data_IF_417693897854
#
_entry.id   IF_417693897854
#
_cell.length_a   1.000
_cell.length_b   1.000
_cell.length_c   1.000
_cell.angle_alpha   90.00
_cell.angle_beta   90.00
_cell.angle_gamma   90.00
#
_symmetry.space_group_name_H-M   'P 1'
#
loop_
_entity.id
_entity.type
_entity.pdbx_description
1 polymer ?
#
# COMPACT_ATOMS: atom_id res chain seq x y z
N UNK A 1 -12.46 52.12 15.18
CA UNK A 1 -11.96 51.53 15.59
C UNK A 1 -12.86 49.84 15.58
N UNK A 2 -14.16 50.55 16.04
CA UNK A 2 -14.75 49.25 16.25
C UNK A 2 -15.64 48.54 15.13
N UNK A 3 -15.59 49.23 13.52
CA UNK A 3 -15.73 48.47 12.36
C UNK A 3 -14.66 47.48 11.55
N UNK A 4 -13.67 47.98 12.01
CA UNK A 4 -11.94 47.18 11.81
C UNK A 4 -12.26 45.72 11.98
N UNK A 5 -12.32 45.75 13.79
CA UNK A 5 -12.43 44.35 14.38
C UNK A 5 -13.70 43.60 13.96
N UNK A 6 -15.17 43.98 13.70
CA UNK A 6 -15.92 43.05 12.92
C UNK A 6 -15.76 42.76 11.62
N UNK A 7 -14.70 42.94 10.70
CA UNK A 7 -14.64 42.67 9.50
C UNK A 7 -14.06 41.73 9.72
N UNK A 8 -13.20 41.90 10.46
CA UNK A 8 -11.37 40.96 10.62
C UNK A 8 -12.28 39.21 11.83
N UNK A 9 -12.74 39.63 12.44
CA UNK A 9 -13.85 38.22 13.05
C UNK A 9 -14.86 37.68 11.74
N UNK A 10 -15.03 38.80 11.00
CA UNK A 10 -16.47 37.99 10.27
C UNK A 10 -15.48 37.56 8.90
N UNK A 11 -14.60 37.59 8.95
CA UNK A 11 -13.20 37.08 7.58
C UNK A 11 -12.83 35.68 8.38
N UNK A 12 -12.20 35.67 9.69
CA UNK A 12 -12.20 34.64 10.20
C UNK A 12 -12.96 33.45 10.13
N UNK A 13 -14.32 34.10 10.49
CA UNK A 13 -15.23 33.46 10.87
C UNK A 13 -15.90 32.20 9.72
N UNK A 14 -15.67 33.63 8.30
CA UNK A 14 -15.99 32.61 7.12
C UNK A 14 -14.93 31.74 6.37
N UNK A 15 -13.29 31.95 6.77
CA UNK A 15 -12.59 30.90 6.50
C UNK A 15 -12.74 29.77 7.46
N UNK A 16 -13.21 29.72 8.78
CA UNK A 16 -13.16 28.09 9.37
C UNK A 16 -14.19 28.04 8.21
N UNK A 17 -15.54 28.57 8.34
CA UNK A 17 -16.73 27.63 7.54
C UNK A 17 -16.72 26.71 6.33
N UNK A 18 -15.26 27.64 5.40
CA UNK A 18 -15.32 27.01 4.09
C UNK A 18 -13.98 25.91 4.02
N UNK A 19 -13.04 26.15 4.95
CA UNK A 19 -12.27 24.79 5.38
C UNK A 19 -13.16 23.61 5.71
N UNK A 20 -14.19 23.65 6.85
CA UNK A 20 -15.05 22.68 7.44
C UNK A 20 -15.97 22.39 6.31
N UNK A 21 -16.43 23.07 5.54
CA UNK A 21 -16.95 22.67 4.16
C UNK A 21 -16.07 21.41 3.21
N UNK A 22 -15.08 21.72 2.76
CA UNK A 22 -14.09 21.05 1.69
C UNK A 22 -13.86 20.14 2.69
N UNK A 23 -13.66 20.00 4.07
CA UNK A 23 -13.44 18.79 4.63
C UNK A 23 -14.11 17.43 5.31
N UNK A 24 -15.36 18.09 4.78
CA UNK A 24 -16.79 17.67 4.72
C UNK A 24 -16.84 16.59 3.42
N UNK A 25 -16.86 17.62 2.49
CA UNK A 25 -16.48 17.16 0.83
C UNK A 25 -15.51 16.45 0.44
N UNK A 26 -13.98 16.54 1.02
CA UNK A 26 -13.26 15.58 1.05
C UNK A 26 -13.51 14.08 1.98
N UNK A 27 -14.39 14.30 2.81
CA UNK A 27 -14.50 12.45 3.89
C UNK A 27 -16.03 12.12 3.10
N UNK A 28 -16.88 12.81 2.36
CA UNK A 28 -17.84 12.66 1.86
C UNK A 28 -17.17 11.42 0.87
N UNK A 29 -16.30 11.98 -0.13
CA UNK A 29 -15.60 11.25 -0.91
C UNK A 29 -14.52 10.40 -0.93
N UNK A 30 -14.88 10.02 0.80
CA UNK A 30 -13.87 8.57 1.02
C UNK A 30 -11.93 8.85 1.49
N UNK A 31 -11.87 10.16 1.24
CA UNK A 31 -10.97 10.77 2.20
C UNK A 31 -11.10 10.77 3.98
N UNK A 32 -9.59 10.02 4.14
CA UNK A 32 -9.68 9.97 5.92
C UNK A 32 -8.99 10.84 6.36
N UNK A 33 -8.77 10.58 7.71
CA UNK A 33 -7.53 11.67 8.39
C UNK A 33 -7.30 13.00 7.82
N UNK A 34 -8.59 14.08 7.10
CA UNK A 34 -8.34 15.08 6.60
C UNK A 34 -7.72 16.00 7.81
N UNK A 35 -6.96 16.54 7.31
CA UNK A 35 -6.30 17.90 7.68
C UNK A 35 -6.04 18.92 6.79
N UNK A 36 -6.90 19.77 7.20
CA UNK A 36 -6.59 21.56 6.14
C UNK A 36 -5.79 22.60 7.03
N UNK A 37 -4.48 22.67 6.42
CA UNK A 37 -3.71 23.91 7.54
C UNK A 37 -3.60 24.78 6.33
N UNK A 38 -4.17 26.31 6.45
CA UNK A 38 -3.90 27.40 5.68
C UNK A 38 -2.98 28.18 6.56
N UNK A 39 -1.76 28.78 5.71
CA UNK A 39 -0.61 29.36 6.51
C UNK A 39 -0.34 30.97 5.36
N UNK A 40 -0.72 31.42 5.86
CA UNK A 40 -0.10 33.22 3.88
C UNK A 40 -0.69 32.84 3.13
N UNK A 41 -0.69 32.27 2.23
CA UNK A 41 -1.06 32.18 1.04
C UNK A 41 -0.97 30.98 0.47
N UNK A 42 -0.84 29.78 1.33
CA UNK A 42 -0.36 28.41 1.02
C UNK A 42 -1.56 27.43 1.72
N UNK A 43 -1.92 26.18 0.97
CA UNK A 43 -3.19 25.69 1.58
C UNK A 43 -1.98 24.20 1.56
N UNK A 44 -2.32 23.62 2.82
CA UNK A 44 -1.75 22.37 3.16
C UNK A 44 -3.09 21.13 3.02
N UNK A 45 -3.36 20.09 2.70
CA UNK A 45 -3.94 19.07 2.55
C UNK A 45 -3.69 17.73 3.26
N UNK A 46 -3.53 17.60 4.13
CA UNK A 46 -2.88 15.97 4.40
C UNK A 46 -4.32 15.24 4.36
N UNK A 47 -4.38 13.68 3.98
CA UNK A 47 -5.26 13.12 4.20
C UNK A 47 -4.63 11.56 3.72
N UNK A 48 -5.56 10.67 4.29
CA UNK A 48 -4.94 9.02 3.43
C UNK A 48 -6.82 8.96 2.90
N UNK A 49 -6.14 7.84 1.87
CA UNK A 49 -7.25 7.94 0.55
C UNK A 49 -7.30 6.13 0.13
N UNK A 50 -7.45 5.25 0.65
CA UNK A 50 -7.46 3.85 0.49
C UNK A 50 -8.41 3.37 -0.65
N UNK A 51 -8.87 4.10 -1.33
CA UNK A 51 -9.32 3.68 -2.57
C UNK A 51 -8.59 3.20 -3.84
N UNK A 52 -7.66 3.89 -3.85
CA UNK A 52 -6.77 4.15 -5.08
C UNK A 52 -5.38 3.45 -4.53
N UNK A 53 -5.24 2.61 -5.69
CA UNK A 53 -3.69 2.11 -5.61
C UNK A 53 -2.30 3.00 -5.37
N UNK A 54 -3.12 4.62 -6.37
CA UNK A 54 -1.95 5.22 -6.48
C UNK A 54 -2.42 6.90 -6.33
N UNK A 55 -1.56 7.37 -5.59
CA UNK A 55 -1.62 8.77 -5.02
C UNK A 55 -1.77 9.60 -5.47
N UNK A 56 -1.77 9.84 -7.33
CA UNK A 56 -1.93 10.69 -7.73
C UNK A 56 -3.66 11.28 -7.95
N UNK A 57 -4.67 9.98 -8.62
CA UNK A 57 -5.68 9.91 -8.40
C UNK A 57 -6.01 10.42 -7.17
N UNK A 58 -5.61 10.25 -5.90
CA UNK A 58 -6.72 10.91 -4.76
C UNK A 58 -5.70 12.07 -4.84
N UNK A 59 -4.88 12.64 -5.15
CA UNK A 59 -4.38 14.11 -4.52
C UNK A 59 -5.41 15.09 -6.27
N UNK A 60 -5.32 14.19 -6.99
CA UNK A 60 -6.34 15.04 -8.03
C UNK A 60 -7.69 15.11 -8.10
N UNK A 61 -8.53 14.11 -7.51
CA UNK A 61 -9.70 14.22 -6.48
C UNK A 61 -9.92 15.24 -5.72
N UNK A 62 -8.68 15.34 -5.17
CA UNK A 62 -9.02 16.04 -3.79
C UNK A 62 -8.64 17.87 -4.26
N UNK A 63 -7.96 18.52 -5.72
CA UNK A 63 -7.89 19.41 -6.07
C UNK A 63 -9.30 19.59 -6.85
N UNK A 64 -9.93 18.41 -7.48
CA UNK A 64 -11.41 18.75 -8.08
C UNK A 64 -12.51 18.98 -7.17
N UNK A 65 -12.34 18.71 -5.91
CA UNK A 65 -13.05 19.20 -4.98
C UNK A 65 -13.00 20.61 -4.59
N UNK A 66 -11.70 20.76 -4.70
CA UNK A 66 -11.35 21.98 -4.11
C UNK A 66 -11.77 23.42 -5.03
N UNK A 67 -11.65 22.95 -6.20
CA UNK A 67 -11.81 23.69 -7.30
C UNK A 67 -13.52 24.11 -7.68
N UNK A 68 -14.10 23.01 -7.24
CA UNK A 68 -15.24 23.29 -7.51
C UNK A 68 -15.94 24.35 -6.38
N UNK A 69 -15.54 24.33 -4.96
CA UNK A 69 -16.09 24.90 -4.26
C UNK A 69 -15.76 26.72 -4.48
N UNK A 70 -15.15 27.09 -5.46
CA UNK A 70 -14.64 28.40 -5.96
C UNK A 70 -14.05 28.87 -4.96
N UNK A 71 -13.17 28.26 -4.42
CA UNK A 71 -11.77 28.25 -3.74
C UNK A 71 -10.56 29.42 -4.73
N UNK A 72 -10.43 30.51 -4.66
CA UNK A 72 -9.36 31.35 -5.37
C UNK A 72 -8.30 30.48 -5.84
N UNK A 73 -7.90 30.21 -7.06
CA UNK A 73 -6.30 29.38 -7.40
C UNK A 73 -5.58 30.29 -6.43
N UNK A 74 -5.18 29.51 -5.01
CA UNK A 74 -4.11 29.60 -4.10
C UNK A 74 -2.54 29.70 -4.54
N UNK A 75 -1.67 30.43 -4.63
CA UNK A 75 -0.70 30.44 -5.16
C UNK A 75 0.46 29.04 -4.95
N UNK A 76 0.25 28.76 -3.25
CA UNK A 76 0.72 27.14 -3.40
C UNK A 76 0.12 26.25 -2.51
N UNK A 77 -0.97 25.35 -3.78
CA UNK A 77 -1.55 24.04 -2.94
C UNK A 77 -0.54 22.90 -2.46
N UNK A 78 -0.70 22.45 -1.93
CA UNK A 78 0.45 20.80 -1.20
C UNK A 78 -0.61 20.28 -0.68
N UNK A 79 -0.19 19.01 -1.22
CA UNK A 79 -0.87 17.20 -0.74
C UNK A 79 0.16 16.93 -0.12
N UNK A 80 0.08 16.23 1.58
CA UNK A 80 0.93 15.51 2.10
C UNK A 80 -0.38 14.32 2.69
N UNK A 81 -0.02 13.14 1.49
CA UNK A 81 -0.38 11.85 1.88
C UNK A 81 0.00 11.24 2.78
N UNK A 82 -0.69 10.21 3.41
CA UNK A 82 -1.29 9.90 4.43
C UNK A 82 -1.13 7.91 3.96
N UNK A 83 -0.39 7.05 4.57
CA UNK A 83 -0.07 5.83 4.55
C UNK A 83 0.04 5.09 5.71
N UNK A 84 -0.74 4.21 6.30
CA UNK A 84 -0.99 3.61 7.38
C UNK A 84 -1.19 4.55 8.85
N UNK A 85 -1.57 5.59 8.61
CA UNK A 85 -1.78 6.25 9.68
C UNK A 85 -0.18 7.54 9.58
N UNK A 86 0.48 7.23 8.50
CA UNK A 86 2.06 8.15 8.49
C UNK A 86 1.69 8.97 7.05
N UNK A 87 2.33 10.19 7.93
CA UNK A 87 2.90 11.02 6.30
C UNK A 87 4.06 10.53 5.35
N UNK A 88 4.22 10.26 3.98
CA UNK A 88 4.64 9.80 3.02
C UNK A 88 5.91 11.15 3.09
N UNK A 89 5.32 12.26 2.78
CA UNK A 89 6.00 13.44 2.45
C UNK A 89 5.56 14.53 1.69
N UNK A 90 5.36 15.75 1.42
CA UNK A 90 4.99 17.01 0.82
C UNK A 90 4.82 16.70 -0.79
N UNK A 91 3.67 17.14 -1.35
CA UNK A 91 3.81 17.43 -2.70
C UNK A 91 3.02 18.53 -3.10
N UNK A 92 3.39 19.65 -4.33
CA UNK A 92 2.79 20.55 -4.59
C UNK A 92 1.81 19.76 -6.08
N UNK A 93 0.61 20.64 -5.51
CA UNK A 93 -0.13 20.42 -6.01
C UNK A 93 -0.21 20.50 -7.96
N UNK A 94 0.62 21.25 -8.37
CA UNK A 94 1.07 21.72 -9.89
C UNK A 94 1.60 21.17 -10.44
N UNK A 95 2.97 20.57 -9.93
CA UNK A 95 4.72 19.96 -10.46
C UNK A 95 4.41 18.52 -9.74
N UNK A 96 3.90 18.19 -8.50
CA UNK A 96 4.08 17.43 -8.23
C UNK A 96 5.99 16.99 -7.45
N UNK A 97 6.65 17.88 -7.10
CA UNK A 97 7.16 17.99 -6.46
C UNK A 97 7.27 17.67 -5.16
N UNK A 98 8.11 16.76 -4.90
CA UNK A 98 8.79 16.21 -3.26
C UNK A 98 9.43 16.87 -2.66
N UNK A 99 8.50 17.42 -1.39
CA UNK A 99 9.77 17.50 -0.18
C UNK A 99 9.79 16.90 1.16
N UNK A 100 10.85 16.55 1.80
CA UNK A 100 10.64 16.22 3.44
C UNK A 100 9.71 16.80 4.03
N UNK A 101 8.52 16.50 4.89
CA UNK A 101 8.24 17.54 6.45
C UNK A 101 8.92 17.94 6.68
N UNK A 102 8.75 19.30 7.04
CA UNK A 102 9.03 20.30 8.50
C UNK A 102 8.68 19.50 10.02
N UNK A 103 9.82 20.19 10.74
CA UNK A 103 9.37 19.73 11.90
C UNK A 103 8.03 20.14 12.58
N UNK A 104 7.65 21.14 12.35
CA UNK A 104 6.42 21.84 12.15
C UNK A 104 5.23 21.22 11.93
N UNK A 105 5.23 20.47 10.72
CA UNK A 105 4.25 19.90 9.98
C UNK A 105 3.90 18.35 10.47
N UNK A 106 5.24 17.66 10.47
CA UNK A 106 5.19 16.69 11.39
C UNK A 106 4.67 16.78 12.83
N UNK A 107 5.03 17.92 13.81
CA UNK A 107 4.09 18.06 15.09
C UNK A 107 2.62 18.52 15.02
N UNK A 108 2.40 19.46 13.68
CA UNK A 108 0.87 19.47 13.45
C UNK A 108 0.08 18.36 13.10
N UNK A 109 0.54 17.25 12.22
CA UNK A 109 -0.11 16.46 12.32
C UNK A 109 -0.46 15.60 13.39
N UNK A 110 0.93 15.17 14.31
CA UNK A 110 0.17 14.59 15.62
C UNK A 110 -0.48 14.90 16.08
N UNK A 111 -0.51 16.41 16.51
CA UNK A 111 -1.21 17.23 17.46
C UNK A 111 -2.86 16.66 17.18
N UNK A 112 -2.92 16.57 15.22
CA UNK A 112 -4.54 16.79 15.36
C UNK A 112 -5.17 15.53 15.01
N UNK A 113 -3.85 14.44 14.85
CA UNK A 113 -4.25 12.87 14.82
C UNK A 113 -4.84 12.24 15.32
N UNK A 114 -6.53 11.63 15.52
CA UNK A 114 -7.39 10.90 16.27
C UNK A 114 -7.43 9.99 15.55
N UNK A 115 -6.76 9.03 15.99
CA UNK A 115 -6.79 7.83 14.67
C UNK A 115 -8.27 6.96 14.76
N UNK A 116 -8.67 6.90 16.02
CA UNK A 116 -10.01 6.02 16.10
C UNK A 116 -11.38 6.42 15.42
N UNK A 117 -11.07 8.02 15.52
CA UNK A 117 -12.08 8.57 15.19
C UNK A 117 -12.11 9.48 13.61
N UNK A 118 -10.95 9.02 12.84
CA UNK A 118 -10.43 9.53 11.78
C UNK A 118 -10.50 8.64 10.53
N UNK A 119 -11.01 7.58 10.97
CA UNK A 119 -11.06 6.51 10.19
C UNK A 119 -12.19 5.90 9.99
N UNK A 120 -12.65 5.43 8.77
CA UNK A 120 -13.79 4.23 8.98
C UNK A 120 -13.60 2.92 9.02
N UNK A 121 -14.45 1.76 9.67
CA UNK A 121 -14.25 0.08 9.85
C UNK A 121 -14.31 0.08 8.31
N UNK A 122 -13.24 -0.24 7.63
CA UNK A 122 -12.77 -0.88 5.83
C UNK A 122 -13.56 -2.00 5.86
N UNK A 123 -14.25 -2.69 5.61
CA UNK A 123 -14.47 -4.18 5.45
C UNK A 123 -13.89 -4.11 3.56
N UNK A 124 -12.82 -4.73 3.28
CA UNK A 124 -12.56 -4.84 1.86
C UNK A 124 -12.81 -6.53 1.46
N UNK A 125 -13.25 -6.13 -0.04
CA UNK A 125 -13.54 -7.96 -0.95
C UNK A 125 -12.02 -8.10 -2.02
N UNK A 126 -11.62 -9.02 -1.78
CA UNK A 126 -10.45 -9.11 -2.91
C UNK A 126 -10.25 -10.31 -2.99
N UNK A 127 -10.29 -10.93 -4.52
CA UNK A 127 -9.95 -12.21 -5.30
C UNK A 127 -8.60 -12.42 -5.13
N UNK A 128 -8.51 -13.87 -4.81
CA UNK A 128 -7.41 -14.13 -4.51
C UNK A 128 -6.91 -15.51 -6.11
N UNK A 129 -6.57 -15.52 -6.97
CA UNK A 129 -5.89 -15.98 -8.11
C UNK A 129 -4.80 -17.03 -7.69
N UNK A 130 -4.29 -18.49 -7.74
CA UNK A 130 -3.32 -19.36 -8.13
C UNK A 130 -3.44 -20.05 -8.91
N UNK A 131 -2.24 -20.25 -10.34
CA UNK A 131 -2.63 -20.80 -11.54
C UNK A 131 -1.00 -21.33 -11.72
N UNK A 132 -1.55 -22.42 -12.33
CA UNK A 132 -0.29 -23.68 -12.61
C UNK A 132 -0.37 -23.70 -14.42
N UNK A 133 0.06 -23.74 -14.47
CA UNK A 133 0.02 -24.17 -16.32
C UNK A 133 1.21 -25.25 -16.73
N UNK A 134 1.24 -26.37 -17.72
CA UNK A 134 2.16 -27.05 -18.40
C UNK A 134 2.11 -28.16 -18.46
N UNK A 135 0.85 -28.76 -17.24
CA UNK A 135 0.49 -30.13 -16.96
C UNK A 135 0.14 -30.63 -18.34
N UNK A 136 0.66 -32.02 -18.94
CA UNK A 136 -0.03 -32.40 -20.29
C UNK A 136 -0.90 -33.19 -19.65
N UNK A 137 -1.35 -33.35 -18.72
CA UNK A 137 -2.78 -34.42 -17.84
C UNK A 137 -3.67 -33.70 -18.07
N UNK A 138 -3.01 -32.02 -17.39
CA UNK A 138 -4.38 -31.01 -16.61
C UNK A 138 -3.40 -29.86 -17.15
N UNK A 139 -3.77 -29.27 -18.10
CA UNK A 139 -2.41 -28.09 -18.70
C UNK A 139 -2.80 -26.77 -17.93
N UNK A 140 -4.34 -26.83 -17.15
CA UNK A 140 -4.53 -25.75 -16.23
C UNK A 140 -4.99 -26.00 -14.99
N UNK A 141 -4.21 -25.70 -14.20
CA UNK A 141 -4.83 -25.63 -12.69
C UNK A 141 -4.75 -24.37 -12.14
N UNK A 142 -6.07 -24.19 -11.23
CA UNK A 142 -6.38 -22.71 -10.69
C UNK A 142 -6.89 -23.31 -9.41
N UNK A 143 -6.49 -22.14 -8.25
CA UNK A 143 -7.38 -21.80 -7.00
C UNK A 143 -7.79 -20.82 -6.93
N UNK A 144 -9.28 -20.11 -6.90
CA UNK A 144 -10.10 -19.12 -6.94
C UNK A 144 -10.18 -19.11 -5.46
N UNK A 145 -10.11 -18.11 -4.67
CA UNK A 145 -10.61 -17.79 -3.26
C UNK A 145 -11.36 -16.31 -3.50
N UNK A 146 -12.38 -15.92 -2.55
CA UNK A 146 -12.49 -14.60 -2.39
C UNK A 146 -11.87 -14.21 -0.80
N UNK A 147 -11.35 -13.45 -0.27
CA UNK A 147 -10.92 -13.06 0.38
C UNK A 147 -11.90 -11.56 1.17
N UNK A 148 -12.66 -11.77 2.17
CA UNK A 148 -13.00 -10.72 3.11
C UNK A 148 -12.15 -10.17 4.42
N UNK A 149 -11.66 -9.28 4.31
CA UNK A 149 -10.89 -8.53 5.12
C UNK A 149 -10.91 -7.29 6.16
N UNK A 150 -11.17 -6.60 7.41
CA UNK A 150 -11.03 -5.75 7.63
C UNK A 150 -9.38 -5.38 7.91
N UNK A 151 -9.54 -4.20 7.93
CA UNK A 151 -8.04 -3.39 8.83
C UNK A 151 -8.90 -2.02 9.76
N UNK A 152 -7.72 -2.48 10.51
CA UNK A 152 -7.99 -1.25 12.11
C UNK A 152 -7.03 -0.62 12.23
N UNK A 153 -7.23 0.65 12.55
CA UNK A 153 -5.88 1.24 12.50
C UNK A 153 -6.12 1.35 14.45
N UNK A 154 -4.81 1.19 14.97
CA UNK A 154 -4.81 0.79 16.41
C UNK A 154 -4.16 2.23 16.59
N UNK A 155 -2.83 2.64 16.44
CA UNK A 155 -1.58 3.81 16.80
C UNK A 155 -1.69 4.25 15.32
N UNK A 156 -0.49 5.16 14.82
CA UNK A 156 -0.19 5.76 14.22
C UNK A 156 1.06 4.47 13.73
N UNK A 157 1.27 4.14 12.50
CA UNK A 157 1.60 2.97 11.70
C UNK A 157 1.57 1.48 12.02
N UNK A 158 0.23 1.48 13.32
CA UNK A 158 0.13 0.62 13.92
C UNK A 158 -1.28 -0.13 13.78
N UNK A 159 -1.60 -0.96 12.98
CA UNK A 159 -2.70 -1.77 12.37
C UNK A 159 -3.05 -3.00 12.76
N UNK A 160 -4.16 -3.89 12.71
CA UNK A 160 -3.99 -4.88 12.76
C UNK A 160 -5.35 -5.01 11.73
N UNK A 161 -4.93 -6.23 10.83
CA UNK A 161 -5.71 -7.15 9.84
C UNK A 161 -6.51 -8.38 9.90
N UNK A 162 -7.03 -8.94 10.02
CA UNK A 162 -7.81 -10.06 9.78
C UNK A 162 -9.38 -10.38 9.05
N UNK A 163 -9.55 -11.37 8.29
CA UNK A 163 -11.14 -11.72 7.78
C UNK A 163 -11.20 -13.31 7.63
N UNK A 164 -12.11 -13.46 6.83
CA UNK A 164 -12.04 -15.18 5.66
C UNK A 164 -11.98 -15.24 4.53
N UNK A 165 -11.44 -16.16 4.19
CA UNK A 165 -11.17 -16.90 3.17
C UNK A 165 -12.44 -17.45 2.60
N UNK A 166 -13.24 -17.01 1.54
CA UNK A 166 -14.26 -18.07 0.78
C UNK A 166 -13.50 -18.99 -0.45
N UNK A 167 -13.51 -20.20 -0.56
CA UNK A 167 -12.88 -20.63 -1.78
C UNK A 167 -14.43 -21.29 -2.36
N UNK A 168 -14.08 -20.72 -3.88
CA UNK A 168 -14.83 -21.09 -4.89
C UNK A 168 -14.78 -21.77 -5.65
N UNK A 169 -13.33 -22.03 -5.93
CA UNK A 169 -13.07 -23.14 -7.12
C UNK A 169 -11.38 -23.76 -6.77
N UNK A 170 -11.21 -24.73 -6.82
CA UNK A 170 -10.21 -25.78 -6.38
C UNK A 170 -9.87 -26.85 -7.28
N UNK A 171 -8.77 -26.92 -8.17
CA UNK A 171 -8.54 -28.20 -8.72
C UNK A 171 -6.78 -27.82 -8.84
N UNK A 172 -6.49 -27.29 -8.56
CA UNK A 172 -4.65 -27.12 -7.89
C UNK A 172 -4.03 -28.24 -6.98
N UNK A 173 -4.71 -28.04 -5.78
CA UNK A 173 -3.99 -28.68 -4.74
C UNK A 173 -5.40 -29.63 -4.00
N UNK A 174 -5.13 -30.38 -3.09
CA UNK A 174 -5.94 -30.91 -2.12
C UNK A 174 -6.83 -30.39 -1.39
N UNK A 175 -6.58 -29.00 -0.86
CA UNK A 175 -7.16 -27.92 -0.16
C UNK A 175 -8.86 -27.98 -0.21
N UNK A 176 -9.45 -28.94 0.44
CA UNK A 176 -11.30 -28.38 0.84
C UNK A 176 -11.81 -27.11 0.53
N UNK A 177 -12.45 -27.07 -0.27
CA UNK A 177 -13.52 -26.54 -0.22
C UNK A 177 -14.37 -25.53 0.75
N UNK A 178 -13.44 -25.03 2.00
CA UNK A 178 -13.76 -24.58 3.39
C UNK A 178 -13.70 -23.62 3.89
N UNK A 179 -14.15 -22.77 4.91
CA UNK A 179 -14.04 -20.98 4.90
C UNK A 179 -12.67 -21.71 5.96
N UNK A 180 -11.78 -20.27 5.86
CA UNK A 180 -10.41 -20.32 6.05
C UNK A 180 -10.18 -18.87 6.99
N UNK A 181 -9.30 -18.83 7.70
CA UNK A 181 -8.69 -17.56 8.43
C UNK A 181 -7.97 -16.33 6.73
N UNK A 182 -8.59 -15.63 6.41
CA UNK A 182 -7.86 -14.86 5.52
C UNK A 182 -6.90 -14.47 6.45
N UNK A 183 -5.33 -13.90 5.43
CA UNK A 183 -3.89 -13.58 6.45
C UNK A 183 -4.73 -12.51 7.14
N UNK A 184 -3.69 -12.25 8.85
CA UNK A 184 -4.52 -12.26 9.99
C UNK A 184 -3.06 -12.04 10.40
N UNK A 185 -2.81 -10.83 10.67
CA UNK A 185 -1.65 -10.07 11.12
C UNK A 185 -1.34 -8.64 12.22
N UNK A 186 -0.41 -7.94 12.98
CA UNK A 186 -0.48 -7.20 13.58
C UNK A 186 0.57 -6.52 12.33
N UNK A 187 0.31 -5.26 11.54
CA UNK A 187 1.44 -4.48 11.06
C UNK A 187 1.85 -3.08 11.66
N UNK A 188 3.17 -3.18 11.44
CA UNK A 188 3.69 -1.62 11.88
C UNK A 188 4.59 -1.20 10.56
N UNK A 189 4.05 0.66 10.10
CA UNK A 189 4.98 1.13 9.15
C UNK A 189 5.32 2.27 9.74
N UNK A 190 6.19 2.43 9.86
CA UNK A 190 6.88 3.68 10.60
C UNK A 190 7.80 4.31 8.91
N UNK A 191 7.61 5.77 9.41
CA UNK A 191 8.97 6.78 8.95
C UNK A 191 9.57 7.19 9.76
N UNK A 192 10.90 6.57 10.77
CA UNK A 192 11.85 7.45 11.73
C UNK A 192 12.57 8.61 11.22
N UNK A 193 13.37 8.41 10.15
CA UNK A 193 13.72 9.77 9.45
C UNK A 193 13.63 9.86 8.11
N UNK A 194 13.62 10.92 7.94
CA UNK A 194 13.59 11.63 6.19
C UNK A 194 14.14 10.35 5.40
N UNK A 195 13.37 9.78 4.31
CA UNK A 195 13.81 8.99 3.34
C UNK A 195 13.97 7.28 3.91
N UNK A 196 13.65 7.53 5.13
CA UNK A 196 14.01 5.70 5.97
C UNK A 196 12.30 5.29 6.25
N UNK A 197 12.13 3.95 5.47
CA UNK A 197 10.97 3.75 6.28
C UNK A 197 10.67 2.32 6.72
N UNK A 198 9.93 1.57 7.59
CA UNK A 198 10.04 0.23 8.30
C UNK A 198 9.10 -0.06 7.85
N UNK A 199 8.37 -1.61 7.49
CA UNK A 199 7.51 -2.47 7.74
C UNK A 199 7.70 -3.67 8.43
N UNK A 200 6.68 -3.72 9.52
CA UNK A 200 7.44 -4.90 10.27
C UNK A 200 5.27 -5.45 10.09
N UNK A 201 5.23 -6.68 10.16
CA UNK A 201 4.26 -8.01 10.24
C UNK A 201 4.18 -9.02 11.18
N UNK A 202 3.79 -9.46 12.11
CA UNK A 202 3.59 -10.31 12.83
C UNK A 202 1.83 -11.02 12.60
N UNK A 203 2.11 -11.98 11.94
CA UNK A 203 0.65 -13.29 12.45
C UNK A 203 0.64 -14.04 11.17
N UNK A 204 -0.32 -14.43 10.64
CA UNK A 204 -0.76 -15.31 9.54
C UNK A 204 -0.72 -14.64 8.15
N UNK A 205 0.21 -15.54 7.25
CA UNK A 205 0.11 -14.72 5.90
C UNK A 205 -0.59 -15.94 4.56
N UNK A 206 -0.60 -15.37 3.65
CA UNK A 206 -0.98 -16.58 2.42
C UNK A 206 -0.28 -17.91 2.80
N UNK A 207 -1.45 -18.70 1.78
CA UNK A 207 -0.83 -20.59 1.99
C UNK A 207 -0.59 -21.04 3.15
N UNK A 208 -1.06 -20.66 4.35
CA UNK A 208 -0.81 -21.05 5.55
C UNK A 208 0.40 -21.08 6.20
N UNK A 209 1.30 -19.80 5.98
CA UNK A 209 2.24 -19.13 6.30
C UNK A 209 2.13 -18.64 7.95
N UNK A 210 2.90 -18.43 8.82
CA UNK A 210 2.88 -18.00 9.64
C UNK A 210 4.53 -17.23 10.12
N UNK A 211 4.24 -16.03 10.91
CA UNK A 211 5.52 -15.76 11.24
C UNK A 211 5.73 -14.31 11.48
N UNK A 212 7.02 -13.52 11.16
CA UNK A 212 6.97 -12.41 10.98
C UNK A 212 8.01 -11.92 9.75
N UNK A 213 7.86 -10.70 9.80
CA UNK A 213 8.08 -10.43 8.07
C UNK A 213 8.65 -8.88 8.40
N UNK A 214 9.94 -8.61 8.35
CA UNK A 214 10.43 -6.92 8.47
C UNK A 214 11.03 -6.72 7.53
N UNK A 215 10.44 -5.17 6.94
CA UNK A 215 11.12 -4.53 5.62
C UNK A 215 11.51 -2.91 6.36
N UNK A 216 12.92 -2.84 5.60
CA UNK A 216 13.64 -1.80 5.67
C UNK A 216 13.84 -1.02 4.30
N UNK A 217 13.81 -0.06 3.87
CA UNK A 217 14.03 1.28 3.03
C UNK A 217 14.43 2.41 2.95
N UNK A 218 15.78 2.57 2.31
CA UNK A 218 16.19 3.93 2.19
C UNK A 218 15.39 4.35 0.70
N UNK A 219 14.51 5.45 0.81
CA UNK A 219 14.04 6.01 -0.67
C UNK A 219 13.67 7.85 -0.28
N UNK A 220 14.17 8.26 -0.88
CA UNK A 220 14.18 9.58 -1.00
C UNK A 220 13.37 9.56 -2.70
N UNK A 221 11.97 10.49 -2.35
CA UNK A 221 11.23 9.97 -3.23
C UNK A 221 11.50 10.97 -4.34
N UNK A 222 12.14 12.12 -3.96
CA UNK A 222 12.96 12.67 -4.79
C UNK A 222 13.87 12.48 -6.28
N UNK A 223 14.29 10.94 -5.84
CA UNK A 223 15.33 10.64 -6.62
C UNK A 223 14.75 9.90 -7.25
N UNK A 224 16.24 8.84 -7.84
CA UNK A 224 15.95 7.83 -8.80
C UNK A 224 16.02 6.44 -7.98
N UNK A 225 17.18 6.41 -6.91
CA UNK A 225 17.35 5.33 -6.24
C UNK A 225 16.53 5.18 -5.13
N UNK A 226 16.55 3.77 -4.99
CA UNK A 226 16.18 3.54 -3.60
C UNK A 226 17.02 2.11 -2.98
N UNK A 227 16.94 1.90 -1.68
CA UNK A 227 17.93 0.98 -1.52
C UNK A 227 17.07 -0.24 -0.40
N UNK A 228 17.17 -1.32 -0.04
CA UNK A 228 15.78 -2.20 0.29
C UNK A 228 16.70 -3.43 1.28
N UNK A 229 16.43 -3.84 2.17
CA UNK A 229 16.60 -4.86 3.30
C UNK A 229 15.38 -5.62 3.46
N UNK A 230 15.16 -6.65 3.76
CA UNK A 230 14.15 -7.36 3.87
C UNK A 230 14.38 -8.96 4.73
N UNK A 231 14.10 -9.03 5.79
CA UNK A 231 14.38 -10.38 6.62
C UNK A 231 13.03 -10.67 6.75
N UNK A 232 12.69 -12.04 7.38
CA UNK A 232 11.66 -13.29 8.09
C UNK A 232 12.42 -14.27 8.80
N UNK A 233 11.17 -14.41 9.22
CA UNK A 233 10.99 -15.98 10.08
C UNK A 233 9.64 -16.83 10.11
N UNK A 234 9.70 -17.24 9.31
CA UNK A 234 8.35 -17.92 9.25
C UNK A 234 8.11 -19.99 9.44
N UNK A 235 7.04 -20.18 9.00
CA UNK A 235 6.66 -21.72 9.09
C UNK A 235 5.27 -21.94 8.65
N UNK A 236 4.56 -23.18 8.55
CA UNK A 236 3.47 -23.54 8.04
C UNK A 236 2.69 -23.46 9.19
N UNK A 237 1.32 -23.32 8.86
CA UNK A 237 0.36 -24.10 10.07
C UNK A 237 -1.07 -24.45 9.00
N UNK A 238 -1.76 -25.30 9.61
CA UNK A 238 -3.35 -25.45 9.16
C UNK A 238 -4.40 -25.50 10.43
N UNK A 239 -5.32 -25.07 9.99
CA UNK A 239 -6.59 -25.58 10.66
C UNK A 239 -7.17 -26.66 10.64
N UNK A 240 -7.74 -27.47 11.63
CA UNK A 240 -8.93 -28.86 10.82
C UNK A 240 -9.75 -28.51 11.80
N UNK A 241 -11.04 -28.24 11.42
CA UNK A 241 -11.96 -28.19 12.63
C UNK A 241 -11.37 -27.00 13.22
N UNK A 242 -11.56 -26.96 14.60
CA UNK A 242 -10.85 -26.35 15.74
C UNK A 242 -9.48 -26.65 16.20
N UNK A 243 -8.98 -27.49 15.63
CA UNK A 243 -7.71 -27.78 16.48
C UNK A 243 -6.39 -26.65 15.08
N UNK A 244 -5.46 -26.28 15.56
CA UNK A 244 -4.76 -25.79 14.98
C UNK A 244 -2.68 -26.46 14.94
N UNK A 245 -2.60 -27.12 14.11
CA UNK A 245 -1.68 -27.12 13.93
C UNK A 245 -0.24 -26.46 13.57
N UNK A 246 1.46 -26.37 13.79
CA UNK A 246 1.48 -25.30 12.88
C UNK A 246 3.29 -26.26 13.14
N UNK A 247 4.40 -25.94 12.35
CA UNK A 247 5.05 -26.27 12.36
C UNK A 247 6.44 -25.45 12.78
N UNK A 248 7.48 -25.36 13.53
CA UNK A 248 8.62 -24.56 13.57
C UNK A 248 8.77 -23.63 12.87
N UNK A 249 8.88 -21.71 13.68
CA UNK A 249 9.65 -21.06 12.45
C UNK A 249 10.96 -21.34 12.51
N UNK A 250 11.25 -21.93 11.12
CA UNK A 250 12.45 -22.47 10.89
C UNK A 250 13.10 -21.88 9.36
N UNK A 251 11.78 -21.19 8.25
CA UNK A 251 12.57 -20.90 7.39
C UNK A 251 12.79 -19.57 7.25
N UNK A 252 13.72 -19.26 6.81
CA UNK A 252 14.40 -17.70 7.45
C UNK A 252 14.78 -17.35 6.16
N UNK A 253 14.44 -16.21 5.73
CA UNK A 253 14.52 -15.61 4.58
C UNK A 253 15.64 -14.20 4.88
N UNK A 254 16.71 -13.68 3.91
CA UNK A 254 17.29 -12.42 3.92
C UNK A 254 17.95 -11.89 2.66
N UNK A 255 17.30 -10.64 2.28
CA UNK A 255 17.65 -10.18 1.37
C UNK A 255 18.08 -8.99 1.60
N UNK A 256 18.53 -8.12 0.34
CA UNK A 256 18.98 -6.51 -0.25
C UNK A 256 18.54 -6.56 -1.20
N UNK A 257 18.19 -5.52 -1.38
CA UNK A 257 17.94 -4.89 -2.78
C UNK A 257 18.05 -3.68 -3.15
N UNK A 258 18.84 -3.42 -4.33
CA UNK A 258 18.62 -2.28 -4.91
C UNK A 258 17.83 -1.47 -6.07
N UNK A 259 17.01 -0.59 -6.27
CA UNK A 259 15.96 -0.02 -7.40
C UNK A 259 16.43 1.02 -7.62
N UNK A 260 16.44 1.26 -9.22
CA UNK A 260 16.88 2.18 -10.30
C UNK A 260 15.22 2.57 -10.81
N UNK A 261 14.72 3.90 -10.36
CA UNK A 261 13.98 4.22 -11.90
C UNK A 261 14.71 4.91 -13.21
N UNK A 262 14.41 4.54 -14.15
CA UNK A 262 15.08 4.51 -15.70
C UNK A 262 14.53 6.19 -15.79
N UNK A 263 15.19 7.21 -16.34
CA UNK A 263 14.24 8.73 -16.47
C UNK A 263 13.71 8.43 -17.71
N UNK A 264 13.01 7.57 -18.14
CA UNK A 264 12.03 7.57 -19.18
C UNK A 264 10.94 6.59 -18.86
N UNK A 265 9.87 6.93 -19.60
CA UNK A 265 8.99 5.03 -19.82
C UNK A 265 8.38 4.91 -18.38
N UNK A 266 8.51 5.68 -16.71
CA UNK A 266 8.62 5.36 -15.49
C UNK A 266 8.54 3.06 -15.72
N UNK A 267 9.75 3.48 -15.85
CA UNK A 267 10.45 1.72 -15.64
C UNK A 267 11.56 2.15 -14.47
N UNK A 268 11.41 0.50 -13.97
CA UNK A 268 12.36 0.86 -12.49
C UNK A 268 13.15 -0.72 -12.58
N UNK A 269 14.41 -1.06 -12.50
CA UNK A 269 15.33 -1.62 -12.75
C UNK A 269 15.21 -2.15 -11.28
N UNK A 270 15.39 -3.49 -10.40
CA UNK A 270 15.56 -4.18 -8.87
C UNK A 270 16.11 -5.40 -9.35
N UNK A 271 17.36 -4.86 -8.35
CA UNK A 271 18.33 -6.65 -7.80
C UNK A 271 17.84 -6.83 -6.48
N UNK A 272 18.02 -7.58 -6.61
CA UNK A 272 17.72 -8.74 -5.46
C UNK A 272 18.62 -9.79 -4.99
N UNK A 273 19.55 -9.95 -3.70
CA UNK A 273 20.37 -10.52 -3.73
C UNK A 273 20.49 -11.39 -2.03
N UNK A 274 20.36 -12.18 -1.96
CA UNK A 274 20.57 -13.13 -0.50
C UNK A 274 19.76 -14.28 -0.19
N UNK A 275 19.37 -14.45 0.61
CA UNK A 275 18.67 -15.63 0.79
C UNK A 275 17.19 -16.00 0.93
N UNK A 276 16.85 -16.34 0.09
CA UNK A 276 15.57 -16.63 -0.41
C UNK A 276 14.28 -17.77 0.78
N UNK A 277 13.43 -17.82 0.88
CA UNK A 277 12.74 -19.23 1.60
C UNK A 277 13.66 -20.62 1.23
N UNK A 278 13.57 -21.65 2.20
CA UNK A 278 13.79 -23.17 2.24
C UNK A 278 15.54 -23.14 1.95
N UNK A 279 15.88 -21.95 2.28
CA UNK A 279 17.42 -21.85 2.44
C UNK A 279 18.34 -21.49 0.94
N UNK A 280 17.04 -21.31 -0.16
CA UNK A 280 17.67 -21.00 -1.74
C UNK A 280 18.56 -19.43 -1.37
N UNK A 281 19.63 -19.67 -2.04
CA UNK A 281 20.48 -18.36 -2.25
C UNK A 281 20.84 -17.81 -3.52
N UNK A 282 21.02 -16.78 -3.96
CA UNK A 282 21.05 -16.21 -5.33
C UNK A 282 20.70 -14.69 -5.61
N UNK A 283 20.25 -14.75 -6.69
CA UNK A 283 20.27 -13.30 -7.51
C UNK A 283 18.88 -13.49 -7.84
N UNK A 284 17.61 -12.20 -7.73
CA UNK A 284 16.24 -11.61 -8.88
C UNK A 284 16.74 -10.44 -8.97
N UNK A 285 16.43 -10.64 -10.66
CA UNK A 285 16.48 -9.57 -11.37
C UNK A 285 15.09 -9.14 -11.80
N UNK A 286 14.44 -8.06 -11.21
CA UNK A 286 12.56 -7.20 -11.67
C UNK A 286 13.06 -6.13 -12.95
N UNK A 287 12.45 -5.90 -13.61
CA UNK A 287 11.82 -4.88 -14.66
C UNK A 287 10.43 -4.78 -14.20
N UNK A 288 10.46 -3.28 -13.93
CA UNK A 288 8.51 -2.87 -13.67
C UNK A 288 8.28 -2.22 -14.75
N UNK A 289 7.37 -1.66 -14.98
CA UNK A 289 6.64 -0.82 -16.00
C UNK A 289 5.27 -0.22 -14.92
N UNK A 290 5.19 1.06 -14.83
CA UNK A 290 4.35 1.80 -13.83
C UNK A 290 3.51 2.64 -15.03
N UNK A 291 2.09 2.50 -15.05
CA UNK A 291 1.20 2.79 -15.46
C UNK A 291 0.03 3.80 -14.47
N UNK A 292 -0.39 4.81 -14.93
CA UNK A 292 -1.59 4.97 -13.78
C UNK A 292 -2.06 4.27 -12.81
N UNK A 293 -2.90 3.13 -13.39
CA UNK A 293 -3.93 2.39 -12.70
C UNK A 293 -3.30 1.04 -12.69
N UNK A 294 -2.25 0.48 -13.02
CA UNK A 294 -1.64 -1.14 -13.05
C UNK A 294 -0.31 -0.49 -13.25
N UNK A 295 0.49 -2.06 -13.44
CA UNK A 295 1.90 -2.21 -12.59
C UNK A 295 2.19 -3.74 -13.73
N UNK A 296 3.08 -3.59 -14.34
CA UNK A 296 3.66 -4.76 -15.25
C UNK A 296 4.90 -5.09 -15.35
N UNK A 297 5.62 -6.15 -14.50
CA UNK A 297 6.70 -6.40 -14.28
C UNK A 297 7.43 -8.08 -14.84
N UNK A 298 8.53 -7.93 -15.27
CA UNK A 298 9.15 -9.30 -15.88
C UNK A 298 10.11 -9.73 -14.64
N UNK A 299 10.43 -10.54 -14.10
CA UNK A 299 11.73 -11.37 -13.46
C UNK A 299 12.20 -12.28 -13.71
N UNK A 300 13.84 -12.29 -13.92
CA UNK A 300 14.11 -13.74 -13.96
C UNK A 300 15.18 -13.82 -12.66
N UNK A 301 15.55 -15.17 -11.96
CA UNK A 301 16.13 -15.49 -10.70
C UNK A 301 17.16 -16.62 -10.96
N UNK A 302 18.26 -16.75 -10.44
CA UNK A 302 19.16 -17.54 -10.26
C UNK A 302 19.78 -17.64 -8.87
N UNK A 303 19.73 -19.01 -8.94
CA UNK A 303 19.85 -19.63 -7.15
C UNK A 303 20.42 -20.40 -7.21
N UNK A 304 21.16 -21.22 -6.37
CA UNK A 304 21.82 -22.37 -5.75
C UNK A 304 20.78 -23.87 -6.03
N UNK A 305 19.45 -23.23 -6.20
CA UNK A 305 18.52 -24.11 -6.51
C UNK A 305 18.27 -24.47 -8.02
N UNK A 306 18.43 -23.72 -8.64
CA UNK A 306 18.45 -23.63 -9.96
C UNK A 306 18.07 -21.87 -11.31
N UNK A 307 17.15 -22.12 -12.08
CA UNK A 307 16.93 -20.45 -12.79
C UNK A 307 15.45 -20.84 -12.91
N UNK A 308 14.75 -19.39 -12.73
CA UNK A 308 13.33 -18.90 -13.31
C UNK A 308 13.28 -17.90 -13.85
N UNK A 309 12.47 -17.84 -14.31
CA UNK A 309 11.74 -16.29 -15.11
C UNK A 309 10.18 -16.02 -14.41
N UNK A 310 9.84 -15.43 -14.86
CA UNK A 310 8.16 -14.89 -14.70
C UNK A 310 7.78 -13.61 -14.80
N UNK A 311 6.67 -13.63 -14.69
CA UNK A 311 5.71 -11.89 -14.59
C UNK A 311 4.89 -11.88 -13.86
N UNK A 312 4.79 -10.24 -13.51
CA UNK A 312 3.92 -10.04 -12.14
C UNK A 312 2.95 -8.63 -13.06
N UNK A 313 1.96 -8.79 -12.35
CA UNK A 313 0.88 -7.43 -12.51
C UNK A 313 0.10 -7.00 -11.60
N UNK A 314 -0.17 -5.77 -11.23
CA UNK A 314 -0.85 -5.38 -10.02
C UNK A 314 -1.41 -4.15 -10.59
N UNK A 315 -3.39 -3.93 -10.25
CA UNK A 315 -4.03 -3.02 -10.79
C UNK A 315 -5.14 -2.74 -9.61
N UNK A 316 -5.62 -1.87 -9.79
CA UNK A 316 -6.62 -1.26 -9.41
C UNK A 316 -8.05 -2.34 -9.55
N UNK A 317 -8.82 -2.73 -8.58
CA UNK A 317 -10.26 -3.08 -8.98
C UNK A 317 -11.57 -2.18 -8.35
N UNK A 318 -12.05 -2.52 -9.93
CA UNK A 318 -13.23 -1.64 -10.13
C UNK A 318 -14.13 -2.73 -9.35
N UNK A 319 -15.83 -1.87 -9.12
CA UNK A 319 -15.71 -0.42 -8.36
C UNK A 319 -14.76 -0.24 -6.98
N UNK A 320 -14.02 0.79 -6.85
CA UNK A 320 -13.14 0.76 -5.84
C UNK A 320 -14.36 0.59 -4.88
N UNK A 321 -15.28 1.37 -4.62
CA UNK A 321 -16.00 1.92 -3.35
C UNK A 321 -17.53 0.83 -3.73
N UNK A 322 -18.14 -0.06 -3.08
CA UNK A 322 -19.12 -0.96 -2.78
C UNK A 322 -20.37 0.15 -2.26
N UNK A 323 -19.97 0.47 -0.82
CA UNK A 323 -20.98 0.88 -0.14
C UNK A 323 -19.76 2.24 0.93
N UNK A 324 -20.67 2.90 0.82
CA UNK A 324 -20.01 4.25 1.99
C UNK A 324 -20.68 4.72 2.95
N UNK A 325 -20.49 4.66 4.47
CA UNK A 325 -21.54 4.98 5.12
C UNK A 325 -20.66 6.05 5.98
N UNK A 326 -21.29 6.62 6.87
CA UNK A 326 -20.24 7.29 8.15
C UNK A 326 -19.27 7.14 8.70
N UNK A 327 -19.85 5.44 9.84
CA UNK A 327 -18.60 4.79 9.98
C UNK A 327 -17.57 3.73 9.26
N UNK A 328 -18.65 2.92 8.47
CA UNK A 328 -18.44 1.68 7.74
C UNK A 328 -18.23 2.34 6.10
N UNK A 329 -17.44 1.57 5.47
CA UNK A 329 -17.33 1.34 4.33
C UNK A 329 -16.86 0.01 3.82
N UNK A 330 -17.72 -0.49 2.64
CA UNK A 330 -17.00 -1.41 1.89
C UNK A 330 -16.78 -1.46 0.34
N UNK A 331 -15.65 -2.48 0.45
CA UNK A 331 -14.36 -1.69 -0.69
C UNK A 331 -14.07 -2.57 -1.58
N UNK A 332 -13.43 -2.89 -2.41
CA UNK A 332 -12.49 -3.67 -3.17
C UNK A 332 -11.23 -3.00 -2.65
N UNK A 333 -10.19 -4.29 -3.05
CA UNK A 333 -9.06 -3.95 -2.79
C UNK A 333 -8.18 -2.55 -3.35
N UNK A 334 -7.57 -1.89 -2.76
CA UNK A 334 -6.87 -0.99 -3.63
C UNK A 334 -5.83 -1.74 -4.73
N UNK A 335 -5.24 -2.63 -4.01
CA UNK A 335 -4.68 -3.33 -5.27
C UNK A 335 -4.88 -5.06 -5.39
N UNK A 336 -5.03 -5.36 -6.87
CA UNK A 336 -5.04 -6.70 -7.03
C UNK A 336 -3.75 -6.89 -7.75
N UNK A 337 -2.71 -8.12 -6.71
CA UNK A 337 -1.23 -8.50 -7.51
C UNK A 337 -1.38 -9.71 -7.96
N UNK A 338 -1.05 -10.24 -8.90
CA UNK A 338 -0.82 -11.33 -9.31
C UNK A 338 0.61 -11.52 -9.99
N UNK A 339 1.23 -12.83 -9.71
CA UNK A 339 2.75 -13.34 -10.33
C UNK A 339 2.56 -14.17 -10.56
N UNK A 340 3.24 -14.45 -11.93
CA UNK A 340 3.82 -16.21 -12.36
C UNK A 340 4.66 -16.44 -12.52
N UNK A 341 5.46 -17.69 -12.17
CA UNK A 341 6.75 -18.13 -11.90
C UNK A 341 6.80 -19.36 -12.79
N UNK A 342 7.59 -19.75 -13.78
CA UNK A 342 7.66 -20.45 -14.54
C UNK A 342 8.81 -21.41 -14.28
N UNK A 343 8.27 -22.59 -13.91
CA UNK A 343 8.90 -24.10 -13.47
C UNK A 343 8.64 -23.84 -12.08
N UNK A 344 7.23 -23.96 -11.74
CA UNK A 344 6.91 -24.15 -10.12
C UNK A 344 7.08 -25.38 -9.59
N UNK A 345 7.95 -26.50 -10.03
CA UNK A 345 8.10 -27.59 -9.46
C UNK A 345 8.85 -27.37 -8.34
N UNK A 346 10.36 -26.17 -8.77
CA UNK A 346 11.46 -25.98 -7.94
C UNK A 346 11.02 -24.49 -7.13
N UNK A 347 11.39 -24.15 -5.91
CA UNK A 347 11.01 -22.78 -5.10
C UNK A 347 11.91 -22.09 -5.23
N UNK A 348 12.22 -21.89 -6.62
CA UNK A 348 13.70 -21.03 -7.00
C UNK A 348 13.28 -19.26 -6.65
N UNK A 349 14.54 -19.20 -5.86
CA UNK A 349 14.03 -17.52 -5.45
C UNK A 349 12.33 -17.33 -5.01
N UNK A 350 11.71 -18.23 -4.18
CA UNK A 350 10.44 -18.21 -3.78
C UNK A 350 10.41 -17.34 -2.68
N UNK A 351 9.35 -16.48 -2.85
CA UNK A 351 8.83 -15.56 -1.60
C UNK A 351 6.98 -15.92 -1.22
N UNK A 352 6.95 -15.25 -0.20
CA UNK A 352 5.23 -15.42 0.02
C UNK A 352 4.90 -14.38 0.27
N UNK A 353 3.50 -14.35 -0.08
CA UNK A 353 2.63 -13.45 -0.27
C UNK A 353 1.77 -13.21 1.20
N UNK A 354 2.24 -11.89 1.27
CA UNK A 354 2.05 -11.31 2.99
C UNK A 354 0.75 -10.70 3.09
N UNK A 355 -0.37 -10.77 2.21
CA UNK A 355 -1.59 -10.06 2.62
C UNK A 355 -1.32 -8.47 2.74
N UNK A 356 -0.68 -7.97 2.19
CA UNK A 356 -0.68 -5.70 1.79
C UNK A 356 0.53 -6.27 0.78
N UNK A 357 0.53 -4.78 0.27
CA UNK A 357 1.90 -4.17 -0.59
C UNK A 357 3.07 -4.66 0.25
N UNK A 358 4.32 -4.85 -0.38
CA UNK A 358 5.73 -4.65 -0.18
C UNK A 358 6.10 -3.75 -0.15
N UNK A 359 6.93 -3.16 0.96
CA UNK A 359 7.57 -1.87 0.92
C UNK A 359 8.02 -1.01 -0.33
N UNK A 360 8.84 -1.67 -1.53
CA UNK A 360 8.99 -1.73 -2.44
C UNK A 360 7.97 -1.30 -3.30
N UNK A 361 7.24 -1.90 -3.28
CA UNK A 361 5.66 -1.42 -4.34
C UNK A 361 5.19 -0.40 -4.03
N UNK A 362 4.99 -0.31 -2.27
CA UNK A 362 4.28 1.05 -2.24
C UNK A 362 4.66 2.13 -2.31
N UNK A 363 6.30 2.61 -2.11
CA UNK A 363 7.24 3.69 -2.36
C UNK A 363 7.10 4.25 -4.02
N UNK A 364 7.29 3.14 -4.60
CA UNK A 364 7.02 3.06 -5.70
C UNK A 364 6.50 4.15 -6.61
N UNK A 365 4.78 3.77 -5.87
CA UNK A 365 3.55 4.98 -6.16
C UNK A 365 3.56 6.27 -5.73
N UNK A 366 4.70 6.52 -4.76
CA UNK A 366 5.03 7.85 -4.29
C UNK A 366 6.62 8.42 -4.80
N UNK A 367 6.81 8.11 -5.80
CA UNK A 367 7.96 8.97 -6.39
C UNK A 367 7.67 9.80 -7.14
N UNK A 368 8.14 11.24 -7.60
CA UNK A 368 7.90 11.81 -7.68
C UNK A 368 8.19 11.90 -9.14
N UNK A 369 9.00 11.50 -9.83
CA UNK A 369 9.20 11.52 -11.05
C UNK A 369 8.29 10.31 -11.78
N UNK A 370 7.25 9.27 -10.99
CA UNK A 370 6.54 8.84 -11.94
C UNK A 370 4.62 9.80 -11.40
N UNK A 371 4.34 10.51 -10.45
CA UNK A 371 3.79 11.13 -9.92
C UNK A 371 3.60 12.46 -11.21
N UNK A 372 4.35 13.37 -11.71
CA UNK A 372 4.95 13.90 -12.55
C UNK A 372 5.01 13.87 -14.05
N UNK A 373 4.81 12.49 -14.12
CA UNK A 373 4.90 12.10 -15.54
C UNK A 373 3.40 11.39 -16.08
N UNK A 374 2.26 11.74 -15.22
CA UNK A 374 1.00 11.03 -14.88
C UNK A 374 0.39 12.18 -15.43
N UNK A 375 0.93 13.32 -15.08
CA UNK A 375 0.80 14.90 -15.61
C UNK A 375 -0.36 15.32 -16.69
#
# INVERSE_FOLDING_TARGET
MKKTWINIVFCFFTLILKAQEFKESLYDAGFENVQVNEANDSLVVTFEHREFRNPYHSMQLAKLILDKLKEQPRNKLSFIPIYHNVPIGKYTAETYTYSSLTQSETEAFQTHNKVLKNYRLSIRIQPEVIARFGFYTDPFQTKFNINIDSRIYIARGLSFQTGITVPIANNLDNQNLQLRSAPSMIHYFSQPWDHHFISLSMGSFYNNRYGIDFEYRHADLGKRWSFGFAAGLTGFYWLEGLNLYNEPLDDIYLKADAEYRLPFENISLKLTAGQFLYKDKGLRFDLVKQYSAAEIGLFASSTNIGFTTGFQFAFSLFPGNLYRGEKLEVRTTEEFRWEYTYNNFEPVAHDFRLGMPRLPDVLRQYSQNFLSSLK
#
